data_IF_379686202902
#
_entry.id   IF_379686202902
#
_cell.length_a   1.000
_cell.length_b   1.000
_cell.length_c   1.000
_cell.angle_alpha   90.00
_cell.angle_beta   90.00
_cell.angle_gamma   90.00
#
_symmetry.space_group_name_H-M   'P 1'
#
loop_
_entity.id
_entity.type
_entity.pdbx_description
1 polymer ?
#
# COMPACT_ATOMS: atom_id res chain seq x y z
N UNK A 1 18.21 8.66 0.66
CA UNK A 1 17.68 8.15 2.01
C UNK A 1 18.31 6.76 2.66
N UNK A 2 18.73 6.30 3.40
CA UNK A 2 19.56 4.82 3.30
C UNK A 2 18.66 4.25 3.59
N UNK A 3 18.89 2.89 2.81
CA UNK A 3 18.42 1.41 2.38
C UNK A 3 18.55 0.92 3.51
N UNK A 4 19.03 0.83 4.35
CA UNK A 4 18.54 0.19 5.89
C UNK A 4 17.38 0.65 6.64
N UNK A 5 17.00 1.77 6.61
CA UNK A 5 15.94 2.13 7.23
C UNK A 5 14.57 1.86 6.88
N UNK A 6 14.80 1.59 5.23
CA UNK A 6 13.64 0.99 4.28
C UNK A 6 13.14 -0.22 4.88
N UNK A 7 14.42 -1.36 5.27
CA UNK A 7 14.28 -2.60 5.24
C UNK A 7 14.14 -2.97 7.21
N UNK A 8 14.61 -1.84 7.55
CA UNK A 8 13.89 -1.86 9.11
C UNK A 8 12.23 -1.68 9.32
N UNK A 9 11.87 -0.80 8.45
CA UNK A 9 10.41 -0.06 8.15
C UNK A 9 9.32 -1.36 7.68
N UNK A 10 9.56 -1.95 6.75
CA UNK A 10 9.47 -3.28 6.20
C UNK A 10 9.29 -4.54 7.13
N UNK A 11 10.35 -4.97 7.84
CA UNK A 11 10.26 -5.76 8.95
C UNK A 11 9.16 -5.37 10.02
N UNK A 12 8.56 -4.33 10.42
CA UNK A 12 8.05 -3.64 11.22
C UNK A 12 6.30 -3.55 10.72
N UNK A 13 6.60 -4.05 9.08
CA UNK A 13 5.20 -4.40 8.90
C UNK A 13 4.73 -2.36 7.83
N UNK A 14 5.42 -1.53 8.18
CA UNK A 14 5.33 -0.12 7.47
C UNK A 14 5.62 -0.59 6.05
N UNK A 15 4.15 -0.98 5.30
CA UNK A 15 4.60 -1.42 3.57
C UNK A 15 2.96 -0.68 3.40
N UNK A 16 2.51 -0.25 2.12
CA UNK A 16 2.08 0.13 1.93
C UNK A 16 0.41 -0.36 1.84
N UNK A 17 0.62 -1.31 2.03
CA UNK A 17 -1.01 -2.45 2.32
C UNK A 17 -1.36 -2.34 3.95
N UNK A 18 0.01 -2.23 4.92
CA UNK A 18 -0.27 -1.63 6.36
C UNK A 18 -0.64 0.00 6.29
N UNK A 19 -0.66 0.73 5.54
CA UNK A 19 -1.00 2.38 5.37
C UNK A 19 -2.63 2.42 5.57
N UNK A 20 -2.88 3.47 6.30
CA UNK A 20 -4.56 4.40 5.96
C UNK A 20 -4.73 4.66 5.36
N UNK A 21 -4.17 4.60 4.01
CA UNK A 21 -4.71 5.10 2.96
C UNK A 21 -4.63 4.04 1.83
N UNK A 22 -4.39 2.92 1.63
CA UNK A 22 -4.61 1.69 0.67
C UNK A 22 -6.14 1.29 1.19
N UNK A 23 -6.15 1.47 -0.41
CA UNK A 23 -8.06 0.91 -0.76
C UNK A 23 -8.21 -0.18 -1.37
N UNK A 24 -8.53 -1.73 -1.10
CA UNK A 24 -8.56 -2.73 -1.61
C UNK A 24 -9.50 -2.69 -1.86
N UNK A 25 -9.50 -2.80 -3.43
CA UNK A 25 -11.36 -3.48 -4.13
C UNK A 25 -11.53 -4.40 -4.36
N UNK A 26 -12.27 -4.98 -3.82
CA UNK A 26 -12.41 -6.82 -4.39
C UNK A 26 -13.40 -7.02 -5.26
N UNK A 27 -13.02 -7.03 -7.07
CA UNK A 27 -13.91 -7.14 -7.98
C UNK A 27 -14.32 -8.74 -7.83
N UNK A 28 -15.75 -8.73 -7.39
CA UNK A 28 -16.71 -10.03 -7.58
C UNK A 28 -17.32 -9.59 -8.70
N UNK A 29 -16.81 -10.34 -9.41
CA UNK A 29 -17.76 -10.55 -11.30
C UNK A 29 -17.40 -11.81 -11.66
N UNK A 30 -18.62 -12.00 -11.43
CA UNK A 30 -19.53 -13.39 -12.17
C UNK A 30 -18.32 -14.34 -12.87
N UNK A 31 -17.65 -15.23 -12.38
CA UNK A 31 -16.37 -15.92 -12.86
C UNK A 31 -14.95 -15.72 -13.27
N UNK A 32 -14.68 -14.36 -12.88
CA UNK A 32 -13.15 -14.09 -13.01
C UNK A 32 -12.53 -14.21 -11.73
N UNK A 33 -11.19 -14.58 -11.72
CA UNK A 33 -10.72 -14.99 -10.83
C UNK A 33 -10.63 -13.57 -9.84
N UNK A 34 -10.75 -13.61 -8.70
CA UNK A 34 -11.08 -12.35 -8.00
C UNK A 34 -9.45 -11.67 -7.69
N UNK A 35 -9.06 -11.08 -8.65
CA UNK A 35 -8.24 -10.08 -8.49
C UNK A 35 -7.91 -8.93 -7.50
N UNK A 36 -7.70 -9.11 -5.79
CA UNK A 36 -7.11 -8.09 -5.07
C UNK A 36 -6.07 -7.11 -5.77
N UNK A 37 -7.47 -6.41 -6.40
CA UNK A 37 -6.71 -4.74 -6.33
C UNK A 37 -6.28 -3.30 -5.54
N UNK A 38 -4.99 -3.53 -4.83
CA UNK A 38 -5.03 -2.38 -3.39
C UNK A 38 -4.28 -1.67 -4.68
N UNK A 39 -4.77 -0.21 -4.20
CA UNK A 39 -4.48 1.30 -4.66
C UNK A 39 -4.28 2.27 -3.62
N UNK A 40 -2.77 3.05 -3.83
CA UNK A 40 -2.60 4.32 -2.97
C UNK A 40 -3.60 5.06 -2.96
N UNK A 41 -4.66 5.74 -1.86
CA UNK A 41 -5.62 6.84 -1.99
C UNK A 41 -5.04 8.01 -1.50
N UNK A 42 -3.49 8.34 -1.03
CA UNK A 42 -2.77 9.95 -0.85
C UNK A 42 -2.60 10.48 -1.69
N UNK A 43 -3.15 11.75 -1.63
CA UNK A 43 -2.87 12.26 -2.41
C UNK A 43 -1.40 13.20 -2.60
N UNK A 44 -0.73 12.79 -1.27
CA UNK A 44 0.66 13.18 -1.22
C UNK A 44 1.93 12.11 -1.85
N UNK A 45 0.93 10.89 -2.06
CA UNK A 45 2.19 10.09 -2.65
C UNK A 45 2.45 10.06 -3.89
N UNK A 46 3.39 9.38 -4.54
CA UNK A 46 3.99 9.56 -5.62
C UNK A 46 2.87 8.61 -6.53
N UNK A 47 2.41 7.64 -5.62
CA UNK A 47 1.54 6.77 -6.00
C UNK A 47 0.25 6.69 -5.62
N UNK A 48 -0.52 7.70 -5.89
CA UNK A 48 -2.12 8.83 -5.60
C UNK A 48 -2.75 8.09 -6.96
N UNK A 49 -3.95 6.94 -6.76
CA UNK A 49 -4.30 6.04 -7.74
C UNK A 49 -3.96 5.41 -8.82
N UNK A 50 -2.80 5.08 -8.34
CA UNK A 50 -1.52 3.49 -8.87
C UNK A 50 -1.97 2.24 -7.81
N UNK A 51 -2.03 1.09 -8.85
CA UNK A 51 -1.44 0.10 -8.03
C UNK A 51 -0.62 -0.28 -7.04
N UNK A 52 -0.91 -0.75 -5.84
CA UNK A 52 0.23 -0.34 -4.62
C UNK A 52 0.97 -1.81 -5.01
N UNK A 53 2.87 -1.80 -5.50
CA UNK A 53 3.42 -3.12 -5.71
C UNK A 53 3.73 -3.51 -4.08
N UNK A 54 3.92 -4.93 -3.93
CA UNK A 54 3.96 -5.29 -2.92
C UNK A 54 5.06 -5.16 -2.18
N UNK A 55 6.26 -4.25 -1.92
CA UNK A 55 7.11 -4.27 -1.38
C UNK A 55 7.75 -2.63 -1.36
N UNK A 56 6.75 -1.84 -1.91
CA UNK A 56 7.10 -0.55 -1.60
C UNK A 56 6.20 0.24 -0.37
N UNK A 57 7.27 1.24 0.23
CA UNK A 57 6.84 2.29 0.86
C UNK A 57 7.11 3.63 0.64
N UNK A 58 6.98 4.12 1.10
CA UNK A 58 7.10 6.15 1.01
C UNK A 58 6.68 7.08 2.28
N UNK A 59 7.63 8.20 2.36
CA UNK A 59 7.59 8.88 3.27
C UNK A 59 6.08 9.40 3.70
N UNK A 60 5.48 9.40 2.73
CA UNK A 60 3.69 10.28 3.15
C UNK A 60 2.97 8.67 3.96
N UNK A 61 3.83 7.60 4.32
CA UNK A 61 2.99 6.63 4.61
C UNK A 61 2.45 6.91 6.13
N UNK A 62 1.52 7.29 6.55
CA UNK A 62 0.58 6.69 7.36
C UNK A 62 0.13 5.39 8.32
N UNK A 63 0.19 5.28 9.36
CA UNK A 63 -0.26 4.10 9.90
C UNK A 63 -1.53 4.13 10.43
N UNK A 64 -2.29 2.89 9.99
CA UNK A 64 -4.26 2.47 10.43
C UNK A 64 -3.60 2.99 11.81
N UNK A 65 -4.98 3.85 11.76
CA UNK A 65 -5.49 4.27 13.65
C UNK A 65 -6.37 3.09 13.59
N UNK A 66 -5.55 1.94 14.85
CA UNK A 66 -6.83 1.38 15.49
C UNK A 66 -7.87 1.76 15.58
#
# INVERSE_FOLDING_TARGET
MNRLRRFWLQLRGHNCHTCRFSDSFRSTGDGQVSRLHTFCRNPASPYFDRPIPPDRWCDAWQALAE
#
